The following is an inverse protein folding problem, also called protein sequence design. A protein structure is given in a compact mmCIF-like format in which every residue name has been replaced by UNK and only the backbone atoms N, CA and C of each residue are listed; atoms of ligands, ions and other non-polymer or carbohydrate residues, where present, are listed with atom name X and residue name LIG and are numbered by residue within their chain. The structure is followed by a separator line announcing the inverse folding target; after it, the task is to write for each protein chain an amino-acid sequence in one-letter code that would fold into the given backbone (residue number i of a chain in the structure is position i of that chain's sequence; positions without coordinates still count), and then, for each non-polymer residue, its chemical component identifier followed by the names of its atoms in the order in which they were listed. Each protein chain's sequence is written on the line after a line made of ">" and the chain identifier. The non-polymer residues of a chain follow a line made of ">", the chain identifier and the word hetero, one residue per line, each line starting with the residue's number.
data_IF_022389629418
#
_entry.id   IF_022389629418
#
_cell.length_a   1.000
_cell.length_b   1.000
_cell.length_c   1.000
_cell.angle_alpha   90.00
_cell.angle_beta   90.00
_cell.angle_gamma   90.00
#
_symmetry.space_group_name_H-M   'P 1'
#
loop_
_entity.id
_entity.type
_entity.pdbx_description
1 polymer ?
#
# COMPACT_ATOMS: atom_id res chain seq x y z
N UNK A 1 16.25 18.94 -7.16
CA UNK A 1 15.06 18.19 -7.47
C UNK A 1 15.31 17.13 -7.68
N UNK A 2 15.06 15.78 -6.56
CA UNK A 2 15.70 14.41 -7.33
C UNK A 2 14.02 14.00 -7.94
N UNK A 3 14.39 13.38 -9.33
CA UNK A 3 13.95 12.74 -9.96
C UNK A 3 13.26 11.12 -9.28
N UNK A 4 12.03 11.11 -8.97
CA UNK A 4 11.42 9.72 -8.92
C UNK A 4 11.83 8.61 -9.78
N UNK A 5 11.69 7.61 -10.09
CA UNK A 5 11.38 6.84 -11.05
C UNK A 5 9.95 6.58 -11.35
N UNK A 6 9.94 6.10 -12.72
CA UNK A 6 8.95 5.47 -13.05
C UNK A 6 8.24 4.75 -12.33
N UNK A 7 8.77 3.73 -11.79
CA UNK A 7 8.05 2.87 -10.87
C UNK A 7 7.37 3.53 -9.34
N UNK A 8 8.49 4.31 -8.87
CA UNK A 8 7.88 5.05 -7.34
C UNK A 8 6.94 5.64 -7.61
N UNK A 9 6.95 6.34 -8.89
CA UNK A 9 5.80 7.34 -9.17
C UNK A 9 4.22 6.72 -9.16
N UNK A 10 4.58 5.59 -9.50
CA UNK A 10 3.74 4.73 -9.58
C UNK A 10 3.11 4.06 -7.69
N UNK A 11 3.54 3.80 -7.81
CA UNK A 11 3.40 3.49 -6.48
C UNK A 11 2.76 4.25 -5.19
N UNK A 12 3.29 5.54 -5.70
CA UNK A 12 3.16 6.76 -5.04
C UNK A 12 1.40 6.87 -5.16
N UNK A 13 0.92 7.25 -6.69
CA UNK A 13 -0.48 7.36 -7.12
C UNK A 13 -1.30 6.35 -6.87
N UNK A 14 -0.76 4.68 -6.83
CA UNK A 14 -1.58 3.91 -6.06
C UNK A 14 -2.03 3.79 -4.44
N UNK A 15 -0.45 4.20 -4.11
CA UNK A 15 -1.30 4.37 -2.51
C UNK A 15 -2.38 5.82 -2.15
N UNK A 16 -1.66 6.64 -2.62
CA UNK A 16 -2.77 7.99 -2.79
C UNK A 16 -4.36 6.99 -3.18
N UNK A 17 -4.05 6.57 -4.08
CA UNK A 17 -5.94 6.36 -4.55
C UNK A 17 -6.09 5.27 -3.22
N UNK A 18 -5.64 4.60 -3.26
CA UNK A 18 -5.77 3.62 -1.65
C UNK A 18 -6.40 3.97 -0.72
N UNK A 19 -5.74 4.95 -0.90
CA UNK A 19 -5.50 5.90 0.85
C UNK A 19 -6.69 6.73 1.09
N UNK A 20 -7.33 6.79 0.07
CA UNK A 20 -8.97 7.56 -0.13
C UNK A 20 -10.24 7.06 1.07
N UNK A 21 -9.86 5.54 0.29
CA UNK A 21 -11.44 4.68 0.79
C UNK A 21 -11.06 4.19 2.87
N UNK A 22 -9.43 4.00 2.51
CA UNK A 22 -8.73 4.01 4.02
C UNK A 22 -9.50 5.17 5.04
N UNK A 23 -9.01 6.02 4.58
CA UNK A 23 -9.25 7.21 5.59
C UNK A 23 -10.79 6.70 5.61
N UNK A 24 -11.91 7.08 4.82
CA UNK A 24 -13.09 6.58 4.82
C UNK A 24 -13.33 5.98 5.85
N UNK A 25 -13.14 4.46 5.37
CA UNK A 25 -13.23 3.35 6.30
C UNK A 25 -12.89 3.55 7.39
N UNK A 26 -11.77 3.86 8.07
CA UNK A 26 -11.32 4.39 9.36
C UNK A 26 -12.41 4.95 10.00
N UNK A 27 -12.67 5.81 9.19
CA UNK A 27 -13.63 7.13 10.02
C UNK A 27 -14.98 6.67 10.73
N UNK A 28 -15.40 5.12 9.89
CA UNK A 28 -16.53 4.14 10.12
C UNK A 28 -16.55 3.28 11.31
N UNK A 29 -15.11 2.82 11.65
CA UNK A 29 -15.03 1.56 12.83
C UNK A 29 -15.70 2.18 13.97
N UNK A 30 -15.82 3.60 14.32
CA UNK A 30 -16.58 3.32 15.63
C UNK A 30 -18.33 3.16 15.38
N UNK A 31 -18.63 3.28 14.28
CA UNK A 31 -20.11 3.41 14.21
C UNK A 31 -20.48 1.85 14.01
N UNK A 32 -19.47 0.88 13.37
CA UNK A 32 -19.43 -0.39 12.82
C UNK A 32 -19.45 -1.41 14.39
N UNK A 33 -18.92 -0.62 15.53
CA UNK A 33 -18.93 -1.15 16.59
C UNK A 33 -19.92 -1.86 17.27
N UNK A 34 -21.00 -1.07 16.82
CA UNK A 34 -22.76 -1.30 16.71
C UNK A 34 -23.34 -1.61 16.09
N UNK A 35 -22.81 -2.35 15.26
CA UNK A 35 -23.46 -3.60 13.85
C UNK A 35 -23.40 -4.94 13.90
N UNK A 36 -24.09 -5.38 13.48
CA UNK A 36 -24.52 -7.11 13.69
C UNK A 36 -23.28 -7.85 12.67
N UNK A 37 -22.62 -7.02 12.06
CA UNK A 37 -21.11 -7.72 11.29
C UNK A 37 -19.62 -7.63 12.23
N UNK A 38 -19.81 -6.69 12.78
CA UNK A 38 -18.47 -6.22 13.92
C UNK A 38 -17.23 -5.79 12.80
N UNK A 39 -16.80 -5.39 14.02
CA UNK A 39 -15.46 -4.38 13.27
C UNK A 39 -14.40 -5.35 12.19
N UNK A 40 -14.33 -6.39 12.52
CA UNK A 40 -13.32 -7.88 12.01
C UNK A 40 -14.11 -7.79 10.16
N UNK A 41 -14.78 -7.93 9.98
CA UNK A 41 -14.88 -8.27 8.62
C UNK A 41 -15.58 -6.93 7.73
N UNK A 42 -15.56 -5.78 8.88
CA UNK A 42 -15.29 -4.65 8.09
C UNK A 42 -14.04 -4.57 7.69
N UNK A 43 -12.48 -4.65 8.50
CA UNK A 43 -11.12 -4.14 8.04
C UNK A 43 -11.10 -5.46 7.26
N UNK A 44 -11.69 -6.49 7.09
CA UNK A 44 -11.39 -7.50 6.03
C UNK A 44 -11.45 -7.03 4.46
N UNK A 45 -12.90 -6.52 4.80
CA UNK A 45 -13.78 -5.81 3.51
C UNK A 45 -12.40 -4.47 2.75
N UNK A 46 -12.04 -3.86 4.09
CA UNK A 46 -11.34 -2.78 3.91
C UNK A 46 -9.95 -2.78 2.94
N UNK A 47 -9.41 -4.12 3.80
CA UNK A 47 -7.96 -4.70 3.21
C UNK A 47 -8.16 -5.30 1.99
N UNK A 48 -9.19 -5.85 1.39
CA UNK A 48 -9.45 -6.48 0.14
C UNK A 48 -9.37 -5.00 -0.90
N UNK A 49 -10.47 -3.84 -0.45
CA UNK A 49 -10.60 -2.73 -1.21
C UNK A 49 -9.70 -2.24 -1.65
N UNK A 50 -8.94 -2.09 -0.73
CA UNK A 50 -7.44 -1.27 -0.89
C UNK A 50 -6.51 -2.10 -1.90
N UNK A 51 -6.37 -3.15 -1.40
CA UNK A 51 -5.52 -3.71 -2.12
C UNK A 51 -5.83 -4.03 -3.79
N UNK A 52 -6.84 -4.73 -4.31
CA UNK A 52 -7.99 -4.52 -5.31
C UNK A 52 -7.20 -3.01 -5.65
N UNK A 53 -7.48 -1.48 -5.46
CA UNK A 53 -6.68 -0.89 -5.71
C UNK A 53 -5.67 -0.55 -6.15
N UNK A 54 -4.84 -0.77 -5.23
CA UNK A 54 -3.40 -0.92 -5.40
C UNK A 54 -2.86 -1.82 -6.46
N UNK A 55 -3.53 -2.83 -6.79
CA UNK A 55 -2.97 -3.50 -7.94
C UNK A 55 -3.47 -3.40 -9.23
N UNK A 56 -4.97 -2.63 -9.37
CA UNK A 56 -5.07 -2.28 -10.35
C UNK A 56 -4.14 -1.18 -11.04
N UNK A 57 -3.79 -0.01 -9.97
CA UNK A 57 -2.82 0.79 -10.62
C UNK A 57 -1.60 0.28 -10.87
N UNK A 58 -0.75 -0.36 -10.18
CA UNK A 58 0.14 -0.93 -10.58
C UNK A 58 0.35 -1.74 -12.04
N UNK A 59 -1.22 -2.78 -12.03
CA UNK A 59 -1.00 -3.22 -13.35
C UNK A 59 -1.57 -2.62 -14.47
N UNK A 60 -1.71 -1.50 -14.44
CA UNK A 60 -2.30 -0.55 -15.84
C UNK A 60 -0.72 -0.11 -16.24
N UNK A 61 -0.10 0.11 -15.46
CA UNK A 61 1.19 0.57 -16.04
C UNK A 61 2.55 -0.94 -16.01
N UNK A 62 2.17 -1.58 -15.40
CA UNK A 62 3.44 -3.04 -15.80
C UNK A 62 2.86 -4.08 -15.51
N UNK A 63 1.47 -4.82 -16.46
CA UNK A 63 1.11 -5.71 -16.36
C UNK A 63 1.17 -7.12 -16.83
N UNK A 64 2.74 -6.90 -16.67
CA UNK A 64 3.49 -8.13 -16.80
C UNK A 64 4.32 -8.80 -15.49
N UNK A 65 4.24 -7.81 -14.78
CA UNK A 65 4.74 -7.73 -13.72
C UNK A 65 4.29 -8.80 -12.34
N UNK A 66 4.40 -9.76 -11.75
CA UNK A 66 4.05 -10.43 -10.98
C UNK A 66 3.76 -9.76 -9.37
N UNK A 67 3.02 -10.29 -8.75
CA UNK A 67 2.39 -9.71 -7.70
C UNK A 67 2.71 -10.81 -6.45
N UNK A 68 3.25 -10.56 -5.09
CA UNK A 68 2.83 -11.06 -3.41
C UNK A 68 2.30 -9.91 -2.70
N UNK A 69 0.56 -10.18 -2.22
CA UNK A 69 0.21 -9.30 -1.41
C UNK A 69 -0.46 -10.32 -0.25
N UNK A 70 -0.80 -9.34 0.63
CA UNK A 70 -1.31 -9.74 2.03
C UNK A 70 -2.55 -10.91 1.61
N UNK A 71 -3.48 -10.30 1.11
CA UNK A 71 -4.41 -10.87 1.05
C UNK A 71 -4.63 -12.03 0.06
N UNK A 72 -4.05 -11.83 -1.09
CA UNK A 72 -4.25 -12.68 -2.52
C UNK A 72 -3.12 -13.62 -2.44
N UNK A 73 -1.86 -13.50 -1.77
CA UNK A 73 -1.38 -14.57 -1.95
C UNK A 73 -0.06 -14.18 -3.15
N UNK A 74 0.69 -14.99 -4.06
CA UNK A 74 1.41 -15.12 -5.10
C UNK A 74 0.16 -15.05 -6.61
N UNK A 75 0.59 -14.23 -7.21
CA UNK A 75 0.05 -14.21 -8.27
C UNK A 75 1.40 -13.81 -9.29
N UNK A 76 1.83 -15.24 -10.20
CA UNK A 76 3.05 -15.36 -11.25
C UNK A 76 2.50 -14.56 -12.74
N UNK A 77 2.81 -13.57 -12.96
CA UNK A 77 2.74 -13.28 -14.80
C UNK A 77 3.74 -13.35 -15.04
N UNK A 78 4.14 -12.78 -16.74
CA UNK A 78 5.13 -13.19 -17.54
C UNK A 78 6.38 -12.72 -17.02
N UNK A 79 6.22 -11.83 -15.97
CA UNK A 79 7.93 -11.18 -15.88
C UNK A 79 7.82 -11.51 -14.45
N UNK A 80 8.50 -12.84 -14.07
CA UNK A 80 8.80 -13.04 -13.08
C UNK A 80 9.98 -12.40 -12.02
N UNK A 81 10.75 -11.69 -12.26
CA UNK A 81 12.03 -10.77 -12.34
C UNK A 81 11.46 -9.57 -11.90
N UNK A 82 10.48 -8.99 -11.44
CA UNK A 82 9.90 -7.85 -10.86
C UNK A 82 8.63 -8.74 -10.63
N UNK A 83 8.67 -7.92 -8.80
CA UNK A 83 7.77 -8.58 -8.20
C UNK A 83 6.89 -7.66 -7.42
N UNK A 84 5.68 -6.84 -7.29
CA UNK A 84 5.09 -5.50 -6.45
C UNK A 84 5.41 -6.72 -5.05
N UNK A 85 5.52 -6.00 -4.26
CA UNK A 85 5.20 -6.66 -2.79
C UNK A 85 4.66 -6.01 -2.15
N UNK A 86 2.85 -5.97 -1.83
CA UNK A 86 1.74 -5.12 -1.16
C UNK A 86 1.29 -5.77 0.08
N UNK A 87 1.78 -4.50 0.96
CA UNK A 87 0.26 -4.66 2.58
C UNK A 87 -0.54 -3.24 2.26
N UNK A 88 -1.76 -3.64 2.02
CA UNK A 88 -2.58 -2.74 2.18
C UNK A 88 -3.05 -2.00 3.03
N UNK A 89 -2.92 -2.51 4.82
CA UNK A 89 -3.53 -2.35 5.89
C UNK A 89 -1.92 -2.69 6.50
N UNK A 90 -0.86 -2.35 6.76
CA UNK A 90 0.36 -2.92 7.76
C UNK A 90 0.03 -2.01 9.44
N UNK A 91 -0.75 -3.04 10.15
CA UNK A 91 -1.10 -2.81 11.29
C UNK A 91 -2.94 -2.26 11.63
N UNK A 92 -2.95 -3.88 10.71
CA UNK A 92 -4.70 -4.09 11.02
C UNK A 92 -5.18 -3.99 12.59
N UNK A 93 -4.66 -4.59 13.58
CA UNK A 93 -5.15 -4.80 14.50
C UNK A 93 -5.39 -3.13 15.28
N UNK A 94 -4.63 -2.30 14.68
CA UNK A 94 -4.98 -0.69 15.07
C UNK A 94 -5.90 -0.43 14.95
N UNK A 95 -5.96 -0.58 13.30
CA UNK A 95 -7.70 -0.20 12.15
C UNK A 95 -8.37 -0.81 13.12
N UNK A 96 -8.52 -1.74 13.54
CA UNK A 96 -9.82 -2.59 13.84
C UNK A 96 -10.04 -2.02 15.44
N UNK A 97 -8.98 -1.48 15.94
CA UNK A 97 -9.10 -0.91 17.65
C UNK A 97 -9.43 0.96 17.28
N UNK A 98 -10.10 1.66 15.85
CA UNK A 98 -9.59 2.92 15.88
C UNK A 98 -8.63 3.44 16.12
N UNK A 99 -7.31 2.75 16.54
CA UNK A 99 -5.93 3.48 16.50
C UNK A 99 -5.30 4.09 15.41
N UNK A 100 -4.73 5.26 14.89
CA UNK A 100 -4.28 5.88 13.76
C UNK A 100 -3.10 5.71 13.66
N UNK A 101 -2.69 4.32 13.44
CA UNK A 101 -1.45 4.31 13.15
C UNK A 101 -1.44 3.09 12.38
N UNK A 102 -1.13 2.82 11.12
CA UNK A 102 -1.43 1.94 10.15
C UNK A 102 -1.25 2.56 8.84
N UNK A 103 -0.74 2.18 7.92
CA UNK A 103 0.45 2.15 7.09
C UNK A 103 -0.08 1.62 5.83
N UNK A 104 -0.14 1.82 4.51
CA UNK A 104 0.17 0.96 3.47
C UNK A 104 1.57 1.27 2.62
N UNK A 105 1.65 -0.41 2.42
CA UNK A 105 2.97 -1.00 2.33
C UNK A 105 3.49 -1.28 0.73
N UNK A 106 4.10 -0.70 -0.11
CA UNK A 106 4.65 -1.08 -1.47
C UNK A 106 5.97 -1.35 -1.58
N UNK A 107 6.49 -2.54 -2.15
CA UNK A 107 7.94 -2.73 -2.87
C UNK A 107 7.75 -3.09 -3.65
N UNK A 108 8.79 -2.90 -4.81
CA UNK A 108 9.26 -3.35 -5.91
C UNK A 108 10.50 -4.46 -5.49
N UNK A 109 10.04 -5.33 -6.02
CA UNK A 109 11.93 -6.36 -6.20
C UNK A 109 12.19 -6.79 -7.34
N UNK A 110 13.30 -6.56 -7.77
CA UNK A 110 13.83 -6.72 -9.27
C UNK A 110 15.10 -7.33 -9.16
N UNK A 111 15.45 -8.81 -9.68
CA UNK A 111 16.19 -9.69 -10.00
C UNK A 111 16.75 -10.24 -8.32
N UNK A 112 15.29 -10.65 -7.19
CA UNK A 112 15.61 -10.98 -5.96
C UNK A 112 16.09 -9.78 -4.96
N UNK A 113 15.91 -8.63 -5.74
CA UNK A 113 16.26 -7.40 -4.62
C UNK A 113 15.31 -6.30 -4.40
N UNK A 114 15.02 -5.81 -3.43
CA UNK A 114 14.00 -4.40 -3.47
C UNK A 114 15.14 -3.39 -3.79
N UNK A 115 14.35 -3.03 -4.97
CA UNK A 115 14.97 -1.97 -5.54
C UNK A 115 13.95 -0.54 -5.34
N UNK A 116 12.94 -0.28 -4.53
CA UNK A 116 11.82 0.61 -4.65
C UNK A 116 11.15 -0.01 -3.39
N UNK A 117 10.96 1.51 -2.23
CA UNK A 117 9.67 0.71 -1.57
C UNK A 117 9.02 2.13 -0.65
N UNK A 118 8.14 1.89 -0.28
CA UNK A 118 7.16 3.59 0.34
C UNK A 118 6.21 2.59 1.56
N UNK A 119 6.56 3.37 2.30
CA UNK A 119 5.43 3.43 3.56
C UNK A 119 4.76 4.61 3.46
N UNK A 120 3.45 4.59 3.39
CA UNK A 120 2.29 6.10 3.34
C UNK A 120 1.16 5.63 4.55
N UNK A 121 1.50 6.84 5.93
CA UNK A 121 1.18 6.74 6.77
C UNK A 121 -0.53 7.48 6.33
N UNK A 122 -1.61 7.32 6.17
CA UNK A 122 -2.21 8.04 5.17
C UNK A 122 -3.07 8.96 6.17
N UNK A 123 -3.03 8.72 7.48
CA UNK A 123 -3.91 9.70 8.83
C UNK A 123 -2.97 10.98 9.10
N UNK A 124 -1.78 10.62 8.66
CA UNK A 124 -0.69 11.76 8.94
C UNK A 124 -0.38 12.67 7.97
N UNK A 125 -0.55 11.81 6.55
CA UNK A 125 -0.22 12.60 5.19
C UNK A 125 1.68 12.26 5.21
N UNK A 126 1.59 11.14 5.63
CA UNK A 126 3.59 10.82 5.37
C UNK A 126 4.03 9.90 4.87
N UNK A 127 4.19 10.28 3.40
CA UNK A 127 5.41 9.37 2.64
C UNK A 127 6.22 9.20 3.05
N UNK A 128 6.62 8.19 3.09
CA UNK A 128 7.65 7.78 3.56
C UNK A 128 8.28 6.86 2.04
N UNK A 129 9.66 6.75 1.37
CA UNK A 129 10.27 6.37 -0.05
C UNK A 129 11.56 6.47 -0.13
N UNK A 130 11.46 5.10 -0.63
CA UNK A 130 13.16 5.47 -0.94
C UNK A 130 13.61 4.62 -2.58
N UNK A 131 14.49 4.66 -3.18
CA UNK A 131 15.33 3.53 -4.30
C UNK A 131 16.40 3.50 -4.05
N UNK A 132 16.86 2.49 -4.24
CA UNK A 132 17.75 2.03 -4.04
C UNK A 132 19.44 3.05 -4.50
N UNK A 133 20.52 3.67 -4.43
CA UNK A 133 21.25 4.39 -4.34
C UNK A 133 20.60 5.71 -4.66
N UNK A 134 19.44 5.72 -4.03
CA UNK A 134 19.09 7.35 -4.34
C UNK A 134 18.61 8.11 -2.72
N UNK A 135 18.77 7.17 -1.79
CA UNK A 135 18.35 7.44 -0.24
C UNK A 135 16.88 7.33 0.17
N UNK A 136 16.46 7.78 1.43
CA UNK A 136 15.32 8.61 1.45
C UNK A 136 14.64 9.19 1.93
N UNK A 137 13.44 9.13 2.06
CA UNK A 137 12.68 10.63 1.52
C UNK A 137 11.40 10.55 2.84
N UNK A 138 11.18 11.67 3.84
CA UNK A 138 9.73 11.59 4.01
C UNK A 138 9.29 13.17 3.57
N UNK A 139 7.78 12.58 2.40
CA UNK A 139 7.39 13.60 1.43
C UNK A 139 7.79 14.08 0.45
N UNK A 140 8.58 15.28 0.43
CA UNK A 140 9.72 15.77 -0.04
C UNK A 140 11.53 16.23 0.30
N UNK A 141 11.21 15.74 1.14
CA UNK A 141 12.66 15.75 2.37
C UNK A 141 13.40 14.80 2.11
N UNK A 142 14.25 15.01 2.14
CA UNK A 142 15.64 13.34 2.41
C UNK A 142 16.17 13.47 4.12
N UNK A 143 15.52 11.95 4.07
CA UNK A 143 15.68 12.19 5.98
C UNK A 143 17.41 11.13 5.93
#
# INVERSE_FOLDING_TARGET
>A
MNSISPALNIMIKASEKASKNLIRDFGEIEKLQVSIKGPSDFVSSADTKAEKIIIEELMKAKKNYSILSEENGSTINKDEKNVWIIDPIDGTTNFLHGIPHFAISIALKSNNEIVSGLIYDPIKDEMFFAEKNSGAFLNNKKI
#
